data_IF_944027218130
#
_entry.id   IF_944027218130
#
_cell.length_a   1.000
_cell.length_b   1.000
_cell.length_c   1.000
_cell.angle_alpha   90.00
_cell.angle_beta   90.00
_cell.angle_gamma   90.00
#
_symmetry.space_group_name_H-M   'P 1'
#
loop_
_entity.id
_entity.type
_entity.pdbx_description
1 polymer ?
#
# COMPACT_ATOMS: atom_id res chain seq x y z
N UNK A 1 -22.64 10.49 -8.01
CA UNK A 1 -22.35 9.45 -8.73
C UNK A 1 -20.98 9.48 -9.39
N UNK A 2 -20.06 8.67 -8.90
CA UNK A 2 -18.70 8.51 -9.50
C UNK A 2 -19.12 6.96 -10.65
N UNK A 3 -18.84 7.92 -11.84
CA UNK A 3 -19.03 7.40 -13.08
C UNK A 3 -17.88 6.35 -13.86
N UNK A 4 -17.04 5.81 -12.78
CA UNK A 4 -15.70 5.64 -12.87
C UNK A 4 -16.16 4.63 -13.99
N UNK A 5 -15.54 4.50 -15.36
CA UNK A 5 -16.09 3.76 -16.10
C UNK A 5 -15.03 2.26 -16.27
N UNK A 6 -13.78 2.62 -15.55
CA UNK A 6 -13.45 0.77 -15.07
C UNK A 6 -13.81 0.41 -13.61
N UNK A 7 -14.35 -0.91 -14.07
CA UNK A 7 -14.70 -1.88 -12.81
C UNK A 7 -13.12 -1.96 -11.67
N UNK A 8 -12.13 -1.39 -11.90
CA UNK A 8 -10.55 -1.90 -11.35
C UNK A 8 -11.16 -0.53 -10.33
N UNK A 9 -11.63 0.76 -10.80
CA UNK A 9 -11.44 1.41 -10.07
C UNK A 9 -13.23 1.40 -9.19
N UNK A 10 -14.16 1.37 -9.45
CA UNK A 10 -15.28 1.28 -8.74
C UNK A 10 -15.39 0.66 -7.89
N UNK A 11 -14.99 -0.99 -8.43
CA UNK A 11 -14.93 -1.63 -6.84
C UNK A 11 -13.65 -2.14 -6.44
N UNK A 12 -12.99 -1.09 -6.49
CA UNK A 12 -11.50 -0.95 -5.47
C UNK A 12 -11.81 -1.09 -4.23
N UNK A 13 -11.24 -1.76 -2.97
CA UNK A 13 -11.39 -2.10 -1.63
C UNK A 13 -11.73 -0.62 -0.88
N UNK A 14 -12.22 -0.79 0.20
CA UNK A 14 -12.54 0.83 0.97
C UNK A 14 -12.16 0.58 2.22
N UNK A 15 -12.05 -0.80 2.51
CA UNK A 15 -12.01 -1.09 3.60
C UNK A 15 -11.23 -2.75 4.03
N UNK A 16 -10.73 -2.75 5.52
CA UNK A 16 -9.76 -3.95 5.05
C UNK A 16 -10.32 -5.23 5.08
N UNK A 17 -11.69 -5.71 5.57
CA UNK A 17 -12.41 -6.46 5.40
C UNK A 17 -12.58 -6.70 3.73
N UNK A 18 -13.01 -5.91 2.98
CA UNK A 18 -13.10 -6.00 1.13
C UNK A 18 -12.03 -6.45 0.78
N UNK A 19 -10.31 -6.24 1.43
CA UNK A 19 -9.49 -6.81 0.72
C UNK A 19 -9.12 -9.03 1.13
N UNK A 20 -9.25 -9.34 -0.46
CA UNK A 20 -8.83 -10.55 -0.29
C UNK A 20 -7.56 -10.41 0.20
N UNK A 21 -7.25 -11.36 1.22
CA UNK A 21 -6.03 -11.11 2.23
C UNK A 21 -6.18 -12.81 3.46
N UNK A 22 -4.84 -13.12 3.70
CA UNK A 22 -4.88 -14.40 4.32
C UNK A 22 -5.18 -13.42 5.60
N UNK A 23 -6.14 -14.27 6.65
CA UNK A 23 -7.05 -13.63 8.10
C UNK A 23 -5.55 -13.06 9.16
N UNK A 24 -4.57 -13.47 8.87
CA UNK A 24 -2.91 -13.36 9.53
C UNK A 24 -3.13 -11.54 9.45
N UNK A 25 -3.25 -11.62 8.43
CA UNK A 25 -2.58 -10.17 7.67
C UNK A 25 -3.75 -9.28 7.91
N UNK A 26 -4.96 -9.55 7.77
CA UNK A 26 -5.94 -9.08 7.90
C UNK A 26 -6.25 -8.46 9.73
N UNK A 27 -5.72 -9.23 10.38
CA UNK A 27 -5.53 -9.03 11.34
C UNK A 27 -4.72 -7.95 12.10
N UNK A 28 -3.31 -8.09 11.46
CA UNK A 28 -2.20 -7.24 11.65
C UNK A 28 -2.58 -5.67 10.89
N UNK A 29 -3.11 -5.37 10.06
CA UNK A 29 -3.95 -4.31 9.51
C UNK A 29 -5.11 -3.88 10.50
N UNK A 30 -5.77 -4.80 11.37
CA UNK A 30 -6.70 -4.28 11.88
C UNK A 30 -6.39 -3.63 13.66
N UNK A 31 -4.82 -4.55 13.77
CA UNK A 31 -4.18 -3.91 15.49
C UNK A 31 -3.38 -2.87 14.32
N UNK A 32 -2.68 -2.22 13.36
CA UNK A 32 -2.27 -1.32 13.11
C UNK A 32 -3.89 0.05 12.96
N UNK A 33 -4.86 -0.14 12.87
CA UNK A 33 -5.80 0.58 12.87
C UNK A 33 -6.34 0.89 13.81
N UNK A 34 -6.03 -0.31 15.18
CA UNK A 34 -6.42 -0.45 16.51
C UNK A 34 -5.64 1.27 17.24
N UNK A 35 -4.58 1.33 16.39
CA UNK A 35 -3.47 1.95 17.19
C UNK A 35 -3.67 3.89 16.73
N UNK A 36 -2.91 4.06 17.38
CA UNK A 36 -2.63 5.85 17.43
C UNK A 36 -1.63 6.32 15.73
N UNK A 37 -1.19 5.13 15.41
CA UNK A 37 -0.33 5.23 14.56
C UNK A 37 0.67 4.31 13.49
N UNK A 38 0.39 4.57 12.26
CA UNK A 38 0.87 3.98 10.97
C UNK A 38 2.61 3.54 11.13
N UNK A 39 2.94 2.34 11.84
CA UNK A 39 4.02 2.52 11.38
C UNK A 39 4.78 2.18 10.26
N UNK A 40 6.00 2.54 9.97
CA UNK A 40 6.62 1.99 8.47
C UNK A 40 6.05 0.84 7.99
N UNK A 41 5.92 0.57 7.18
CA UNK A 41 5.70 -1.02 6.38
C UNK A 41 6.57 -1.19 5.01
N UNK A 42 7.05 -2.67 4.73
CA UNK A 42 7.19 -2.84 3.67
C UNK A 42 6.08 -4.00 3.62
N UNK A 43 5.17 -3.80 2.66
CA UNK A 43 4.16 -4.71 1.75
C UNK A 43 4.97 -5.43 0.74
N UNK A 44 5.25 -7.13 1.24
CA UNK A 44 6.07 -7.64 0.10
C UNK A 44 5.30 -8.68 -0.74
N UNK A 45 5.45 -9.15 -1.60
CA UNK A 45 4.49 -10.65 -2.14
C UNK A 45 4.56 -10.20 -3.74
N UNK A 46 4.25 -11.25 -4.74
CA UNK A 46 3.95 -11.05 -5.94
C UNK A 46 2.94 -10.67 -6.74
N UNK A 47 3.17 -10.36 -7.67
CA UNK A 47 2.33 -8.91 -8.60
C UNK A 47 0.59 -9.26 -8.27
N UNK A 48 -0.14 -8.38 -8.41
CA UNK A 48 -1.44 -8.88 -8.14
C UNK A 48 -2.06 -9.35 -6.98
N UNK A 49 -1.27 -8.98 -5.96
CA UNK A 49 -1.82 -9.24 -4.38
C UNK A 49 -2.20 -8.55 -4.05
N UNK A 50 -2.66 -7.29 -4.59
CA UNK A 50 -3.64 -6.38 -4.01
C UNK A 50 -2.79 -5.19 -2.52
N UNK A 51 -0.96 -5.37 -2.90
CA UNK A 51 -0.36 -4.54 -1.99
C UNK A 51 -0.32 -2.82 -1.82
N UNK A 52 -0.81 -2.26 -3.02
CA UNK A 52 -0.87 -0.97 -3.28
C UNK A 52 -2.45 -0.96 -3.13
N UNK A 53 -2.97 -1.81 -3.44
CA UNK A 53 -4.80 -1.40 -2.61
C UNK A 53 -4.84 -1.67 -1.29
N UNK A 54 -4.40 -2.43 -0.45
CA UNK A 54 -4.03 -2.38 0.87
C UNK A 54 -3.40 -1.25 1.73
N UNK A 55 -2.37 -0.53 1.10
CA UNK A 55 -1.61 0.44 1.42
C UNK A 55 -2.87 1.62 1.46
N UNK A 56 -3.32 1.58 0.08
CA UNK A 56 -3.87 3.07 0.00
C UNK A 56 -5.43 2.68 1.16
N UNK A 57 -6.25 1.22 1.61
CA UNK A 57 -7.07 1.21 2.65
C UNK A 57 -7.06 1.65 4.06
N UNK A 58 -5.22 0.95 4.13
CA UNK A 58 -4.80 1.69 5.11
C UNK A 58 -4.89 3.17 5.80
N UNK A 59 -4.47 3.71 4.78
CA UNK A 59 -4.83 5.28 4.83
C UNK A 59 -5.99 6.01 4.91
N UNK A 60 -7.05 5.05 3.94
CA UNK A 60 -8.29 5.58 4.07
C UNK A 60 -9.73 5.41 5.43
N UNK A 61 -8.75 4.42 6.26
CA UNK A 61 -9.68 3.71 7.59
C UNK A 61 -8.86 4.94 8.71
N UNK A 62 -7.76 5.11 8.21
CA UNK A 62 -7.57 5.90 9.33
C UNK A 62 -7.69 7.38 9.11
N UNK A 63 -8.15 7.62 8.18
CA UNK A 63 -8.11 9.36 7.57
C UNK A 63 -6.58 10.24 7.22
N UNK A 64 -5.95 9.25 6.91
CA UNK A 64 -4.40 9.60 6.60
C UNK A 64 -4.84 10.77 5.25
N UNK A 65 -3.85 12.09 5.32
CA UNK A 65 -3.75 12.14 4.19
C UNK A 65 -2.33 11.26 3.70
N UNK A 66 -2.55 10.87 2.27
CA UNK A 66 -0.96 9.97 1.59
C UNK A 66 -1.16 10.83 0.18
N UNK A 67 0.18 10.26 -0.32
CA UNK A 67 0.79 10.39 -1.50
C UNK A 67 1.37 9.38 -2.15
N UNK A 68 1.43 8.93 -3.23
CA UNK A 68 1.45 7.86 -4.32
C UNK A 68 2.68 8.16 -4.97
N UNK A 69 3.94 7.52 -4.50
CA UNK A 69 4.96 7.77 -5.62
C UNK A 69 5.45 6.02 -6.56
N UNK A 70 5.38 6.35 -7.65
CA UNK A 70 6.19 5.68 -8.03
C UNK A 70 7.16 5.02 -8.40
N UNK A 71 8.28 4.24 -7.69
CA UNK A 71 9.63 3.62 -7.95
C UNK A 71 10.01 3.36 -8.73
N UNK A 72 9.66 2.66 -10.31
CA UNK A 72 9.95 2.68 -11.20
C UNK A 72 10.03 3.66 -12.44
N UNK A 73 9.18 5.08 -11.96
CA UNK A 73 8.97 6.23 -12.86
C UNK A 73 9.55 7.43 -12.22
N UNK A 74 9.43 7.63 -10.64
CA UNK A 74 10.09 8.79 -10.85
C UNK A 74 11.21 8.53 -9.13
N UNK A 75 11.52 6.92 -8.64
CA UNK A 75 12.48 7.08 -8.20
C UNK A 75 13.51 7.24 -8.92
N UNK A 76 13.85 7.16 -10.31
CA UNK A 76 14.77 7.44 -11.05
C UNK A 76 15.52 8.97 -10.78
N UNK A 77 14.84 9.70 -10.64
CA UNK A 77 14.54 11.12 -10.30
C UNK A 77 15.00 11.72 -9.06
N UNK A 78 16.30 11.22 -8.19
CA UNK A 78 16.64 11.43 -6.99
C UNK A 78 16.61 13.00 -6.76
N UNK A 79 15.89 14.20 -7.05
CA UNK A 79 16.40 15.40 -6.82
C UNK A 79 14.73 15.56 -7.10
N UNK A 80 13.70 15.11 -7.76
CA UNK A 80 12.53 15.35 -8.27
C UNK A 80 11.83 14.18 -6.99
N UNK A 81 12.16 13.38 -6.53
CA UNK A 81 11.59 12.48 -4.96
C UNK A 81 11.92 13.26 -3.99
N UNK A 82 13.11 14.25 -4.01
CA UNK A 82 13.58 14.98 -2.82
C UNK A 82 12.52 15.95 -2.28
N UNK A 83 12.14 16.63 -3.46
CA UNK A 83 11.77 17.49 -3.85
C UNK A 83 10.04 17.86 -3.56
N UNK A 84 10.06 16.69 -3.60
CA UNK A 84 8.37 16.25 -3.60
C UNK A 84 8.29 15.56 -2.23
N UNK A 85 8.93 14.77 -1.63
CA UNK A 85 8.86 14.12 0.00
C UNK A 85 9.32 15.18 1.09
N UNK A 86 10.16 16.05 0.45
CA UNK A 86 10.65 17.11 1.75
C UNK A 86 9.14 18.58 1.47
N UNK A 87 8.52 18.83 0.79
CA UNK A 87 6.90 19.29 0.28
C UNK A 87 6.07 19.03 0.84
N UNK A 88 5.99 17.67 0.53
CA UNK A 88 4.67 17.11 1.60
C UNK A 88 5.06 16.84 3.17
N UNK A 89 6.47 16.19 3.02
CA UNK A 89 6.26 15.54 4.63
C UNK A 89 6.91 17.02 5.48
N UNK A 90 6.79 18.20 4.93
CA UNK A 90 7.41 19.79 5.75
C UNK A 90 5.82 20.23 5.90
N UNK A 91 5.22 20.09 4.98
CA UNK A 91 3.45 20.82 4.99
C UNK A 91 2.37 20.19 6.24
N UNK A 92 1.39 21.18 6.82
CA UNK A 92 0.60 20.14 7.87
C UNK A 92 -0.48 19.73 7.06
N UNK A 93 -0.95 18.58 7.71
CA UNK A 93 -1.89 17.92 7.41
C UNK A 93 -3.50 18.81 7.22
N UNK A 94 -3.97 18.55 6.08
CA UNK A 94 -5.38 19.08 6.04
C UNK A 94 -6.21 18.82 7.09
N UNK A 95 -6.36 17.37 6.81
CA UNK A 95 -7.51 17.01 7.89
C UNK A 95 -7.02 16.72 9.61
N UNK A 96 -6.17 17.34 10.08
CA UNK A 96 -5.45 17.20 10.54
C UNK A 96 -4.94 15.85 11.69
N UNK A 97 -4.93 14.63 10.46
CA UNK A 97 -4.35 13.61 10.71
C UNK A 97 -2.89 13.30 10.66
N UNK A 98 -2.54 12.02 10.25
CA UNK A 98 -0.92 11.42 10.01
C UNK A 98 -0.79 11.80 8.36
N UNK A 99 0.31 12.02 8.09
CA UNK A 99 0.48 11.93 6.80
C UNK A 99 1.60 10.59 6.22
N UNK A 100 1.01 10.05 4.92
CA UNK A 100 1.67 8.65 4.47
C UNK A 100 2.00 8.76 3.25
N UNK A 101 3.50 8.31 2.86
CA UNK A 101 4.15 8.56 1.73
C UNK A 101 3.83 6.64 1.01
N UNK A 102 3.04 6.42 0.01
CA UNK A 102 2.98 4.96 -0.30
C UNK A 102 4.65 5.43 -1.58
N UNK A 103 5.29 4.36 -1.42
CA UNK A 103 6.35 4.37 -2.04
C UNK A 103 5.81 2.85 -2.91
N UNK A 104 4.89 2.59 -3.90
CA UNK A 104 5.04 1.49 -5.03
C UNK A 104 5.79 1.00 -6.29
N UNK A 105 5.80 -0.04 -5.98
CA UNK A 105 7.29 -0.62 -6.70
C UNK A 105 8.11 -0.44 -6.31
N UNK A 106 9.31 -0.16 -5.05
CA UNK A 106 10.16 0.75 -4.30
C UNK A 106 11.18 -0.67 -4.70
N UNK A 107 10.92 -2.16 -5.13
CA UNK A 107 12.13 -2.58 -5.54
C UNK A 107 12.67 -1.96 -7.05
N UNK A 108 12.36 -1.10 -7.58
CA UNK A 108 12.84 -0.41 -8.82
C UNK A 108 13.28 0.70 -8.70
N UNK A 109 13.69 1.19 -7.22
CA UNK A 109 14.35 2.71 -6.54
C UNK A 109 15.80 1.57 -7.00
N UNK A 110 16.21 2.73 -7.52
CA UNK A 110 18.67 2.36 -7.69
C UNK A 110 18.48 2.55 -6.18
N UNK A 111 19.46 1.18 -5.98
CA UNK A 111 19.97 0.85 -4.76
C UNK A 111 21.36 1.41 -3.61
N UNK A 112 21.94 2.11 -5.03
CA UNK A 112 22.98 3.14 -4.83
C UNK A 112 22.56 4.29 -4.00
N UNK A 113 21.68 5.19 -5.05
CA UNK A 113 21.37 6.20 -4.33
C UNK A 113 20.26 6.63 -4.12
N UNK A 114 18.93 6.06 -4.47
CA UNK A 114 17.79 6.35 -4.36
C UNK A 114 16.96 5.96 -3.00
N UNK A 115 17.30 4.42 -2.49
CA UNK A 115 16.82 4.19 -1.55
C UNK A 115 17.81 4.91 -0.56
N UNK A 116 18.87 5.08 -0.32
CA UNK A 116 20.00 5.57 0.80
C UNK A 116 19.01 6.67 1.07
N UNK A 117 18.51 7.48 -0.01
CA UNK A 117 18.20 9.09 0.34
C UNK A 117 17.00 8.44 1.30
N UNK A 118 15.96 7.75 0.83
CA UNK A 118 14.66 7.16 1.46
C UNK A 118 14.83 6.93 2.85
N UNK A 119 16.20 6.34 3.15
CA UNK A 119 16.96 6.32 4.92
C UNK A 119 16.59 7.14 5.56
N UNK A 120 17.02 8.55 4.66
CA UNK A 120 17.53 9.60 5.13
C UNK A 120 15.87 10.46 5.44
N UNK A 121 14.80 10.32 4.66
CA UNK A 121 13.23 10.89 4.64
C UNK A 121 12.90 10.07 5.90
N UNK A 122 12.65 8.37 6.04
CA UNK A 122 12.22 7.64 7.29
C UNK A 122 12.78 8.35 8.27
N UNK A 123 13.82 8.80 8.87
CA UNK A 123 14.54 9.09 10.06
C UNK A 123 14.07 10.79 10.48
N UNK A 124 14.24 11.61 9.22
CA UNK A 124 13.96 13.03 9.44
C UNK A 124 12.92 13.25 9.38
N UNK A 125 11.66 12.66 9.17
CA UNK A 125 10.09 12.94 8.64
C UNK A 125 9.32 11.93 9.93
N UNK A 126 10.16 11.17 10.62
CA UNK A 126 9.25 9.72 11.66
C UNK A 126 8.32 10.85 12.27
N UNK A 127 8.40 11.91 12.93
CA UNK A 127 7.60 12.66 13.83
C UNK A 127 5.93 13.20 12.61
N UNK A 128 6.82 13.42 11.65
CA UNK A 128 5.01 13.67 10.86
C UNK A 128 4.49 12.58 9.68
N UNK A 129 5.49 12.18 9.72
CA UNK A 129 5.23 10.94 8.11
C UNK A 129 5.42 9.61 8.64
N UNK A 130 4.34 8.25 7.77
CA UNK A 130 4.73 7.34 8.16
C UNK A 130 5.03 6.61 6.52
N UNK A 131 5.67 5.93 6.06
CA UNK A 131 6.18 5.52 5.15
C UNK A 131 5.90 3.78 4.34
N UNK A 132 5.29 4.32 3.63
CA UNK A 132 4.57 2.56 3.23
C UNK A 132 5.52 2.07 1.36
N UNK A 133 6.14 1.09 2.03
CA UNK A 133 7.04 0.99 0.68
C UNK A 133 6.16 -0.54 0.33
N UNK A 134 5.80 -0.48 -1.19
CA UNK A 134 5.28 -2.02 -2.08
C UNK A 134 6.00 -2.32 -2.67
N UNK A 135 6.45 -3.85 -3.00
CA UNK A 135 8.03 -3.91 -3.34
C UNK A 135 7.14 -5.76 -4.14
N UNK A 136 7.80 -6.55 -5.32
CA UNK A 136 7.17 -8.31 -5.55
C UNK A 136 9.11 -8.64 -4.83
N UNK A 137 10.07 -8.13 -4.70
CA UNK A 137 11.10 -8.54 -4.23
C UNK A 137 11.98 -7.84 -3.46
N UNK A 138 11.47 -8.47 -1.48
CA UNK A 138 12.15 -7.90 -0.84
C UNK A 138 13.28 -7.43 -0.73
N UNK A 139 14.03 -8.80 -1.27
CA UNK A 139 15.98 -8.47 -1.32
C UNK A 139 16.65 -7.35 -2.32
N UNK A 140 15.56 -6.62 -3.26
CA UNK A 140 15.58 -5.58 -3.55
C UNK A 140 16.18 -4.84 -3.05
N UNK A 141 14.98 -4.37 -1.69
CA UNK A 141 15.11 -3.33 -0.81
C UNK A 141 16.75 -3.57 0.24
N UNK A 142 17.26 -2.17 0.53
CA UNK A 142 18.33 -2.37 1.35
C UNK A 142 18.02 -2.63 2.62
N UNK A 143 19.10 -3.33 3.06
CA UNK A 143 18.89 -3.48 4.58
C UNK A 143 18.72 -2.31 5.54
N UNK A 144 19.15 -0.93 5.37
CA UNK A 144 18.59 0.27 6.08
C UNK A 144 17.06 0.53 6.15
N UNK A 145 16.71 0.07 5.31
CA UNK A 145 15.21 0.09 4.96
C UNK A 145 14.38 -0.80 5.62
N UNK A 146 14.50 -2.24 5.65
CA UNK A 146 14.14 -3.09 6.37
C UNK A 146 14.33 -3.04 7.86
N UNK A 147 15.19 -2.84 8.84
CA UNK A 147 15.34 -1.92 10.07
C UNK A 147 14.49 -1.10 10.21
N UNK A 148 13.89 -0.36 9.76
CA UNK A 148 13.03 0.77 9.86
C UNK A 148 11.45 0.52 9.82
N UNK A 149 11.17 -0.92 8.76
CA UNK A 149 10.03 -0.92 8.69
C UNK A 149 9.60 -2.22 9.33
N UNK A 150 8.11 -2.64 9.08
CA UNK A 150 7.69 -3.42 9.76
C UNK A 150 7.42 -4.16 8.45
N UNK A 151 7.64 -5.45 8.27
CA UNK A 151 7.76 -6.28 6.95
C UNK A 151 6.35 -7.24 6.80
N UNK A 152 5.45 -6.69 5.99
CA UNK A 152 4.21 -8.03 5.93
C UNK A 152 4.24 -8.57 4.18
N UNK A 153 4.68 -10.12 4.95
CA UNK A 153 4.90 -11.10 3.32
C UNK A 153 3.59 -11.62 3.20
N UNK A 154 2.78 -11.13 1.81
CA UNK A 154 1.68 -11.84 1.14
C UNK A 154 2.08 -13.07 0.89
N UNK A 155 3.33 -13.65 0.36
CA UNK A 155 3.59 -14.96 -0.32
C UNK A 155 2.99 -16.12 0.52
N UNK A 156 2.68 -15.61 2.12
CA UNK A 156 2.53 -17.21 2.75
C UNK A 156 0.38 -17.19 2.85
N UNK A 157 0.07 -17.09 1.90
CA UNK A 157 -0.95 -17.38 1.52
C UNK A 157 -1.95 -18.54 1.67
N UNK A 158 -2.84 -18.87 2.03
CA UNK A 158 -4.06 -19.71 2.44
C UNK A 158 -4.50 -19.97 1.25
N UNK A 159 -4.44 -20.91 0.25
CA UNK A 159 -4.99 -20.49 -1.20
C UNK A 159 -6.20 -20.88 -1.33
N UNK A 160 -6.01 -21.90 -0.86
CA UNK A 160 -7.99 -22.51 -0.58
C UNK A 160 -8.96 -21.51 -0.37
N UNK A 161 -8.89 -20.68 0.58
CA UNK A 161 -9.77 -19.89 1.27
C UNK A 161 -9.78 -18.20 0.38
N UNK A 162 -8.89 -17.90 0.23
CA UNK A 162 -8.81 -16.46 -0.74
C UNK A 162 -9.51 -16.97 -2.32
N UNK A 163 -9.43 -18.37 -2.59
CA UNK A 163 -10.24 -18.35 -3.68
C UNK A 163 -11.40 -18.27 -3.87
N UNK A 164 -12.13 -18.84 -2.41
CA UNK A 164 -13.24 -18.61 -2.02
C UNK A 164 -13.81 -17.40 -2.31
N UNK A 165 -13.08 -16.28 -1.07
CA UNK A 165 -13.27 -15.19 -1.44
C UNK A 165 -12.92 -14.13 -2.87
N UNK A 166 -12.49 -14.58 -3.03
CA UNK A 166 -11.86 -14.36 -4.84
C UNK A 166 -13.57 -14.69 -5.19
N UNK A 167 -13.78 -15.62 -5.37
CA UNK A 167 -15.16 -16.20 -6.40
C UNK A 167 -16.30 -15.17 -5.84
N UNK A 168 -16.41 -15.38 -4.39
CA UNK A 168 -17.65 -14.31 -4.41
C UNK A 168 -17.55 -13.13 -4.47
N UNK A 169 -16.54 -12.54 -4.31
CA UNK A 169 -16.23 -11.27 -4.51
C UNK A 169 -16.40 -10.67 -6.46
N UNK A 170 -15.84 -11.84 -7.22
CA UNK A 170 -16.21 -11.94 -9.07
C UNK A 170 -17.51 -12.31 -9.05
N UNK A 171 -18.70 -12.66 -8.14
CA UNK A 171 -20.12 -12.85 -8.07
C UNK A 171 -20.78 -11.95 -8.00
N UNK A 172 -20.36 -11.28 -6.74
CA UNK A 172 -21.01 -10.03 -6.44
C UNK A 172 -20.39 -8.69 -7.80
N UNK A 173 -19.75 -8.36 -8.37
CA UNK A 173 -19.03 -7.56 -8.92
C UNK A 173 -20.12 -7.59 -10.13
N UNK A 174 -20.08 -8.90 -10.65
CA UNK A 174 -21.42 -9.65 -11.91
C UNK A 174 -22.28 -9.29 -11.64
N UNK A 175 -22.95 -9.65 -10.57
CA UNK A 175 -24.39 -9.62 -10.46
C UNK A 175 -24.41 -7.79 -10.28
N UNK A 176 -23.78 -6.97 -10.26
CA UNK A 176 -23.75 -5.76 -9.70
C UNK A 176 -24.30 -4.98 -11.24
N UNK A 177 -23.36 -5.41 -11.93
CA UNK A 177 -23.18 -5.41 -13.66
C UNK A 177 -24.22 -5.80 -14.71
N UNK A 178 -25.12 -7.08 -13.93
CA UNK A 178 -26.19 -7.50 -14.31
C UNK A 178 -25.37 -8.50 -15.50
N UNK A 179 -24.54 -8.97 -15.38
CA UNK A 179 -24.02 -10.13 -15.90
C UNK A 179 -24.32 -11.18 -15.47
N UNK A 180 -25.35 -12.12 -15.80
CA UNK A 180 -25.45 -13.46 -15.40
C UNK A 180 -23.82 -14.39 -15.60
N UNK A 181 -23.90 -15.18 -14.62
CA UNK A 181 -22.36 -15.93 -14.31
C UNK A 181 -23.44 -17.33 -14.03
N UNK A 182 -23.04 -18.16 -15.03
CA UNK A 182 -23.45 -19.44 -14.84
C UNK A 182 -21.77 -20.41 -14.13
N UNK A 183 -22.35 -20.70 -12.66
CA UNK A 183 -21.52 -21.10 -11.48
C UNK A 183 -21.38 -22.89 -12.01
N UNK A 184 -20.17 -22.81 -13.20
CA UNK A 184 -19.38 -24.33 -13.55
C UNK A 184 -18.08 -24.08 -13.04
#
# INVERSE_FOLDING_TARGET
MNNDILWVERYRPSTVEDLILPESIKNTFRDIIGGDKIPNLILSGSAGTGKTSAAMVLCKELDCDYIIINGSDEGRLIETLRNKLTQYCSSVSMSGGRKVVIIDEADYMTPDSVQPAMRGFIEKFSSNCSFIFTCNFKNRIIEPIHSRCAVIDYSASDSQQMCAEFMERCNFILKEEGIESDPK
#
